data_IF_807673390238
#
_entry.id   IF_807673390238
#
_cell.length_a   1.000
_cell.length_b   1.000
_cell.length_c   1.000
_cell.angle_alpha   90.00
_cell.angle_beta   90.00
_cell.angle_gamma   90.00
#
_symmetry.space_group_name_H-M   'P 1'
#
loop_
_entity.id
_entity.type
_entity.pdbx_description
1 polymer ?
#
# COMPACT_ATOMS: atom_id res chain seq x y z
N UNK A 1 -14.90 53.84 65.90
CA UNK A 1 -16.59 52.48 65.91
C UNK A 1 -16.50 52.28 64.80
N UNK A 2 -15.47 51.26 64.37
CA UNK A 2 -15.48 50.76 63.32
C UNK A 2 -15.29 48.94 63.64
N UNK A 3 -15.93 48.47 64.31
CA UNK A 3 -15.70 47.01 64.59
C UNK A 3 -17.31 46.41 64.49
N UNK A 4 -18.44 47.11 64.68
CA UNK A 4 -19.71 46.05 64.73
C UNK A 4 -20.28 45.89 63.50
N UNK A 5 -20.32 46.38 62.56
CA UNK A 5 -20.58 46.03 60.89
C UNK A 5 -19.75 45.23 60.36
N UNK A 6 -18.40 45.29 60.88
CA UNK A 6 -17.40 44.32 59.96
C UNK A 6 -17.57 43.00 60.43
N UNK A 7 -17.87 43.17 61.93
CA UNK A 7 -18.00 41.69 62.10
C UNK A 7 -19.59 40.72 61.75
N UNK A 8 -20.56 41.96 61.60
CA UNK A 8 -22.05 41.33 61.32
C UNK A 8 -21.69 40.79 59.96
N UNK A 9 -20.69 41.34 58.46
CA UNK A 9 -21.39 41.23 57.63
C UNK A 9 -20.10 39.72 57.19
N UNK A 10 -18.99 39.55 58.00
CA UNK A 10 -18.01 38.22 58.37
C UNK A 10 -18.90 37.34 58.68
N UNK A 11 -19.81 37.40 59.42
CA UNK A 11 -20.71 36.39 60.21
C UNK A 11 -21.38 35.96 58.94
N UNK A 12 -22.06 36.71 58.58
CA UNK A 12 -23.03 36.52 57.20
C UNK A 12 -22.47 35.38 56.28
N UNK A 13 -21.57 36.47 56.14
CA UNK A 13 -20.42 35.63 55.08
C UNK A 13 -20.16 33.93 55.60
N UNK A 14 -19.85 33.90 56.40
CA UNK A 14 -19.57 32.86 57.26
C UNK A 14 -20.46 31.05 57.00
N UNK A 15 -21.91 32.27 57.38
CA UNK A 15 -23.04 31.14 57.12
C UNK A 15 -23.45 31.00 56.40
N UNK A 16 -23.83 31.83 54.87
CA UNK A 16 -24.13 32.11 53.74
C UNK A 16 -23.01 30.83 52.87
N UNK A 17 -21.25 30.97 52.98
CA UNK A 17 -20.76 30.21 52.74
C UNK A 17 -21.62 28.63 53.05
N UNK A 18 -21.74 28.48 54.40
CA UNK A 18 -21.65 27.41 55.25
C UNK A 18 -23.04 26.74 54.79
N UNK A 19 -24.27 27.37 54.25
CA UNK A 19 -25.94 27.00 53.85
C UNK A 19 -25.34 26.62 52.31
N UNK A 20 -24.28 27.42 51.53
CA UNK A 20 -24.09 27.13 50.26
C UNK A 20 -22.89 25.26 50.18
N UNK A 21 -22.42 25.48 50.98
CA UNK A 21 -21.58 24.07 51.16
C UNK A 21 -22.45 23.01 51.48
N UNK A 22 -23.76 23.09 52.40
CA UNK A 22 -24.65 21.98 52.76
C UNK A 22 -25.52 21.68 51.59
N UNK A 23 -25.78 22.70 51.14
CA UNK A 23 -26.99 22.63 50.09
C UNK A 23 -26.13 21.87 48.62
N UNK A 24 -25.01 22.07 48.50
CA UNK A 24 -24.25 21.56 47.30
C UNK A 24 -23.49 19.67 47.90
N UNK A 25 -23.33 20.07 49.22
CA UNK A 25 -22.58 18.79 49.83
C UNK A 25 -23.44 17.97 50.33
N UNK A 26 -24.79 18.64 50.71
CA UNK A 26 -26.26 17.80 51.05
C UNK A 26 -26.84 16.64 49.99
N UNK A 27 -28.32 16.40 50.30
CA UNK A 27 -28.79 15.60 49.40
C UNK A 27 -29.44 15.75 48.06
N UNK A 28 -29.71 17.26 47.74
CA UNK A 28 -29.99 17.90 46.71
C UNK A 28 -28.64 18.33 46.03
N UNK A 29 -27.92 18.24 46.48
CA UNK A 29 -26.25 18.49 45.47
C UNK A 29 -26.46 16.93 44.93
N UNK A 30 -26.41 15.59 45.88
CA UNK A 30 -26.25 14.36 45.45
C UNK A 30 -26.55 13.76 44.17
N UNK A 31 -28.32 14.65 44.51
CA UNK A 31 -29.15 13.97 43.24
C UNK A 31 -28.40 14.50 41.66
N UNK A 32 -28.48 15.46 41.60
CA UNK A 32 -27.73 16.48 40.66
C UNK A 32 -26.65 15.92 40.14
N UNK A 33 -25.60 15.18 41.12
CA UNK A 33 -24.23 14.47 40.77
C UNK A 33 -24.31 13.77 39.86
N UNK A 34 -25.71 12.80 40.18
CA UNK A 34 -25.76 11.16 40.20
C UNK A 34 -26.66 11.25 38.42
N UNK A 35 -27.66 12.14 38.24
CA UNK A 35 -28.41 12.35 36.81
C UNK A 35 -27.02 12.43 35.95
N UNK A 36 -26.04 13.68 36.57
CA UNK A 36 -25.09 14.26 35.22
C UNK A 36 -23.98 12.83 34.94
N UNK A 37 -23.98 12.17 36.12
CA UNK A 37 -22.89 11.21 35.85
C UNK A 37 -23.87 9.68 34.65
N UNK A 38 -25.24 9.89 35.27
CA UNK A 38 -25.55 8.56 34.42
C UNK A 38 -26.15 9.59 32.43
N UNK A 39 -26.09 10.40 32.65
CA UNK A 39 -25.67 11.15 31.19
C UNK A 39 -24.53 11.21 30.49
N UNK A 40 -23.78 11.31 31.58
CA UNK A 40 -22.34 11.14 30.61
C UNK A 40 -22.08 9.49 30.93
N UNK A 41 -22.46 8.41 31.19
CA UNK A 41 -22.53 6.91 30.99
C UNK A 41 -23.35 6.91 29.54
N UNK A 42 -23.87 7.54 29.58
CA UNK A 42 -25.10 6.88 28.53
C UNK A 42 -24.58 7.70 27.13
N UNK A 43 -23.88 8.91 27.17
CA UNK A 43 -22.86 9.21 26.07
C UNK A 43 -22.31 8.91 25.76
N UNK A 44 -21.13 8.17 26.46
CA UNK A 44 -19.77 7.35 26.70
C UNK A 44 -20.14 6.08 26.02
N UNK A 45 -21.55 4.79 26.40
CA UNK A 45 -21.65 4.11 26.00
C UNK A 45 -22.48 3.91 24.22
N UNK A 46 -23.48 5.12 23.82
CA UNK A 46 -23.72 5.58 22.49
C UNK A 46 -22.13 5.55 21.79
N UNK A 47 -21.26 6.24 22.13
CA UNK A 47 -19.73 6.56 21.32
C UNK A 47 -18.85 5.26 20.99
N UNK A 48 -19.25 4.69 21.89
CA UNK A 48 -18.62 3.46 22.34
C UNK A 48 -19.18 2.19 21.15
N UNK A 49 -20.78 1.97 20.93
CA UNK A 49 -21.69 1.27 20.13
C UNK A 49 -20.95 1.67 18.54
N UNK A 50 -21.09 3.28 18.68
CA UNK A 50 -20.84 4.12 16.93
C UNK A 50 -19.32 3.87 16.84
N UNK A 51 -18.51 3.27 17.48
CA UNK A 51 -17.36 3.49 17.26
C UNK A 51 -16.82 1.81 17.06
N UNK A 52 -17.80 0.77 17.50
CA UNK A 52 -18.06 -0.44 17.36
C UNK A 52 -18.49 -0.86 15.87
N UNK A 53 -19.24 -0.17 15.40
CA UNK A 53 -20.01 -0.20 14.40
C UNK A 53 -19.44 0.26 13.19
N UNK A 54 -18.70 1.25 13.33
CA UNK A 54 -17.87 1.90 12.39
C UNK A 54 -16.55 1.09 12.08
N UNK A 55 -16.07 0.38 12.89
CA UNK A 55 -14.68 -0.27 13.17
C UNK A 55 -15.27 -1.66 12.13
N UNK A 56 -16.57 -1.99 12.55
CA UNK A 56 -17.23 -3.32 11.69
C UNK A 56 -17.42 -3.03 10.21
N UNK A 57 -17.82 -1.66 9.75
CA UNK A 57 -17.74 -1.67 8.27
C UNK A 57 -16.63 -1.16 8.06
N UNK A 58 -15.94 -1.04 8.47
CA UNK A 58 -14.28 -0.68 7.58
C UNK A 58 -13.66 -1.95 7.71
N UNK A 59 -14.02 -2.76 8.75
CA UNK A 59 -13.11 -4.07 8.54
C UNK A 59 -14.00 -4.97 7.14
N UNK A 60 -15.40 -4.64 7.03
CA UNK A 60 -15.86 -5.07 6.14
C UNK A 60 -15.73 -4.31 4.84
N UNK A 61 -15.56 -3.27 4.48
CA UNK A 61 -15.06 -2.32 3.35
C UNK A 61 -13.23 -3.03 2.87
N UNK A 62 -12.74 -2.93 3.63
CA UNK A 62 -11.44 -3.69 3.81
C UNK A 62 -11.55 -5.07 2.94
N UNK A 63 -12.18 -5.97 3.57
CA UNK A 63 -12.50 -7.38 2.83
C UNK A 63 -13.17 -7.47 1.67
N UNK A 64 -13.87 -6.06 1.65
CA UNK A 64 -14.29 -6.43 -0.06
C UNK A 64 -13.53 -5.88 -1.21
N UNK A 65 -12.77 -4.44 -0.85
CA UNK A 65 -11.66 -4.26 -1.49
C UNK A 65 -10.40 -5.38 -1.86
N UNK A 66 -10.10 -6.02 -0.90
CA UNK A 66 -9.22 -7.11 -0.92
C UNK A 66 -9.85 -8.71 -1.53
N UNK A 67 -11.04 -8.77 -1.72
CA UNK A 67 -11.55 -10.00 -2.20
C UNK A 67 -11.97 -9.37 -4.26
N UNK A 68 -12.18 -8.05 -3.99
CA UNK A 68 -12.05 -7.29 -5.65
C UNK A 68 -10.39 -7.38 -6.05
N UNK A 69 -10.05 -7.42 -5.43
CA UNK A 69 -8.26 -7.28 -5.79
C UNK A 69 -7.64 -7.95 -6.08
N UNK A 70 -8.35 -9.52 -5.58
CA UNK A 70 -7.59 -10.92 -5.34
C UNK A 70 -8.16 -11.70 -6.79
N UNK A 71 -9.42 -11.20 -7.16
CA UNK A 71 -10.33 -11.55 -8.31
C UNK A 71 -9.92 -10.79 -9.53
N UNK A 72 -9.54 -9.65 -9.54
CA UNK A 72 -8.42 -8.55 -10.44
C UNK A 72 -7.49 -9.05 -10.98
N UNK A 73 -6.91 -9.55 -9.52
CA UNK A 73 -5.43 -10.15 -9.88
C UNK A 73 -5.89 -11.42 -10.57
N UNK A 74 -6.21 -12.59 -10.54
CA UNK A 74 -6.94 -13.67 -11.23
C UNK A 74 -7.07 -13.75 -12.48
N UNK A 75 -8.26 -12.42 -12.88
CA UNK A 75 -8.33 -12.15 -14.19
C UNK A 75 -7.14 -12.08 -15.03
N UNK A 76 -6.66 -10.95 -14.58
CA UNK A 76 -5.62 -10.31 -15.05
C UNK A 76 -4.40 -11.54 -15.02
N UNK A 77 -4.14 -12.19 -14.20
CA UNK A 77 -3.25 -13.36 -14.46
C UNK A 77 -3.87 -14.56 -15.99
N UNK A 78 -4.82 -14.69 -15.85
CA UNK A 78 -5.46 -15.54 -17.02
C UNK A 78 -5.64 -15.12 -18.33
N UNK A 79 -5.78 -13.41 -18.30
CA UNK A 79 -5.24 -13.19 -19.71
C UNK A 79 -3.99 -12.40 -20.21
N UNK A 80 -3.13 -12.57 -19.29
CA UNK A 80 -1.88 -12.35 -19.01
C UNK A 80 -1.32 -13.90 -20.04
N UNK A 81 -1.45 -14.87 -19.25
CA UNK A 81 -0.95 -16.55 -19.90
C UNK A 81 -1.54 -16.43 -21.09
N UNK A 82 -3.20 -16.63 -21.20
CA UNK A 82 -3.88 -16.40 -22.86
C UNK A 82 -2.70 -15.86 -23.90
N UNK A 83 -3.07 -14.69 -24.06
CA UNK A 83 -2.65 -13.80 -25.27
C UNK A 83 -0.97 -14.15 -25.14
N UNK A 84 -0.42 -14.17 -24.47
CA UNK A 84 1.46 -14.11 -24.58
C UNK A 84 1.64 -15.47 -24.21
N UNK A 85 1.47 -16.28 -23.68
CA UNK A 85 2.05 -17.83 -23.15
C UNK A 85 2.40 -18.62 -24.15
N UNK A 86 1.51 -18.39 -25.98
CA UNK A 86 2.48 -19.07 -26.74
C UNK A 86 3.21 -18.39 -27.46
N UNK A 87 3.64 -17.21 -26.95
CA UNK A 87 4.37 -16.62 -28.42
C UNK A 87 5.84 -16.46 -27.11
N UNK A 88 5.82 -16.06 -25.90
CA UNK A 88 6.96 -16.24 -24.99
C UNK A 88 7.21 -17.47 -24.60
N UNK A 89 6.71 -18.43 -24.59
CA UNK A 89 6.85 -19.51 -23.66
C UNK A 89 8.02 -20.39 -23.67
N UNK A 90 9.05 -20.82 -22.89
CA UNK A 90 10.34 -21.31 -23.92
C UNK A 90 11.31 -20.20 -24.31
N UNK A 91 10.76 -18.52 -23.86
CA UNK A 91 12.14 -17.63 -24.22
C UNK A 91 12.54 -17.28 -23.15
N UNK A 92 14.46 -16.82 -23.24
CA UNK A 92 15.05 -16.37 -22.45
C UNK A 92 14.84 -14.85 -22.21
N UNK A 93 14.73 -14.05 -21.24
CA UNK A 93 15.40 -12.97 -20.68
C UNK A 93 16.16 -12.78 -19.71
N UNK A 94 17.07 -11.67 -19.96
CA UNK A 94 18.44 -11.58 -19.33
C UNK A 94 17.83 -10.09 -18.23
N UNK A 95 18.52 -10.56 -17.05
CA UNK A 95 18.18 -9.15 -16.25
C UNK A 95 19.44 -8.48 -15.56
N UNK A 96 19.96 -7.45 -15.71
CA UNK A 96 20.92 -6.60 -15.18
C UNK A 96 20.38 -5.82 -13.98
N UNK A 97 21.00 -5.31 -13.02
CA UNK A 97 20.73 -4.78 -11.53
C UNK A 97 19.56 -4.69 -11.23
N UNK A 98 19.56 -5.90 -11.03
CA UNK A 98 18.07 -6.30 -9.94
C UNK A 98 18.76 -6.98 -8.59
N UNK A 99 18.19 -6.60 -7.49
CA UNK A 99 18.82 -7.25 -6.48
C UNK A 99 18.01 -9.16 -5.91
N UNK A 100 18.18 -9.47 -5.23
CA UNK A 100 18.17 -11.01 -5.69
C UNK A 100 16.46 -10.90 -4.99
N UNK A 101 15.47 -10.28 -4.27
CA UNK A 101 14.68 -9.82 -4.14
C UNK A 101 13.85 -9.18 -5.23
N UNK A 102 14.13 -8.71 -6.09
CA UNK A 102 13.41 -7.80 -7.71
C UNK A 102 13.58 -9.41 -8.38
N UNK A 103 15.28 -9.58 -8.51
CA UNK A 103 15.06 -11.15 -9.59
C UNK A 103 14.12 -12.06 -9.27
N UNK A 104 13.72 -12.24 -7.87
CA UNK A 104 12.90 -13.26 -7.28
C UNK A 104 11.49 -13.10 -7.84
N UNK A 105 11.38 -11.31 -7.68
CA UNK A 105 9.76 -10.94 -7.78
C UNK A 105 9.79 -11.08 -9.23
N UNK A 106 10.63 -10.50 -10.96
CA UNK A 106 10.75 -10.85 -12.45
C UNK A 106 10.38 -12.13 -12.18
N UNK A 107 10.91 -13.36 -11.68
CA UNK A 107 11.03 -14.78 -12.21
C UNK A 107 9.15 -15.09 -11.68
N UNK A 108 8.66 -14.81 -10.94
CA UNK A 108 7.58 -14.93 -10.22
C UNK A 108 6.77 -14.42 -11.29
N UNK A 109 6.69 -12.93 -11.75
CA UNK A 109 5.41 -12.44 -12.92
C UNK A 109 5.83 -13.12 -14.14
N UNK A 110 7.29 -13.49 -14.65
CA UNK A 110 7.54 -13.94 -16.39
C UNK A 110 7.47 -15.80 -15.95
N UNK A 111 7.25 -16.52 -14.88
CA UNK A 111 7.08 -17.70 -14.79
C UNK A 111 5.76 -17.88 -15.26
N UNK A 112 4.78 -17.08 -15.06
CA UNK A 112 3.14 -17.60 -15.34
C UNK A 112 3.21 -17.44 -16.84
N UNK A 113 3.74 -16.67 -17.51
CA UNK A 113 3.75 -16.74 -18.94
C UNK A 113 4.88 -17.42 -19.18
N UNK A 114 5.68 -18.52 -18.65
CA UNK A 114 6.58 -19.55 -19.08
C UNK A 114 7.78 -18.29 -19.88
N UNK A 115 8.48 -17.35 -19.53
CA UNK A 115 9.84 -17.32 -19.85
C UNK A 115 10.58 -17.13 -19.10
N UNK A 116 12.11 -17.92 -18.94
CA UNK A 116 12.61 -18.08 -18.17
C UNK A 116 13.91 -16.75 -17.83
N UNK A 117 13.83 -16.15 -16.68
CA UNK A 117 14.04 -15.08 -16.13
C UNK A 117 15.95 -14.90 -15.61
N UNK A 118 16.73 -14.52 -16.33
CA UNK A 118 18.27 -15.03 -16.10
C UNK A 118 18.97 -13.73 -15.27
N UNK A 119 20.00 -13.78 -14.47
CA UNK A 119 20.90 -12.69 -14.15
C UNK A 119 21.99 -12.67 -15.24
N UNK A 120 21.85 -11.07 -15.79
CA UNK A 120 23.07 -10.99 -16.60
C UNK A 120 24.04 -10.30 -16.09
N UNK A 121 25.44 -11.00 -16.46
CA UNK A 121 26.59 -10.37 -15.88
C UNK A 121 27.37 -9.43 -17.09
N UNK A 122 27.80 -8.48 -16.69
CA UNK A 122 28.28 -7.17 -17.69
C UNK A 122 30.00 -8.48 -18.50
N UNK A 123 29.51 -8.16 -19.79
CA UNK A 123 30.30 -9.19 -20.41
C UNK A 123 30.20 -10.17 -20.97
N UNK A 124 29.30 -10.56 -20.46
CA UNK A 124 28.49 -11.61 -21.35
C UNK A 124 27.78 -11.36 -22.31
N UNK A 125 27.36 -12.12 -23.60
CA UNK A 125 26.55 -12.09 -24.63
C UNK A 125 24.96 -12.41 -24.64
N UNK A 126 23.83 -11.99 -24.44
CA UNK A 126 22.48 -12.62 -24.46
C UNK A 126 22.50 -13.31 -25.50
N UNK A 127 22.44 -14.86 -25.19
CA UNK A 127 22.62 -15.89 -26.62
C UNK A 127 20.98 -15.63 -27.40
N UNK A 128 19.78 -15.59 -26.30
CA UNK A 128 18.65 -16.36 -26.70
C UNK A 128 17.54 -15.51 -26.32
N UNK A 129 17.80 -14.12 -26.04
CA UNK A 129 16.79 -12.84 -25.48
C UNK A 129 17.10 -11.75 -25.21
N UNK A 130 16.39 -11.09 -24.94
CA UNK A 130 16.61 -9.73 -24.90
C UNK A 130 17.22 -9.40 -23.66
N UNK A 131 17.87 -8.29 -23.14
CA UNK A 131 18.48 -7.73 -21.92
C UNK A 131 17.69 -6.27 -21.39
N UNK A 132 17.24 -7.03 -20.26
CA UNK A 132 16.77 -6.06 -19.71
C UNK A 132 17.41 -5.18 -18.58
N UNK A 133 17.48 -3.79 -18.22
CA UNK A 133 18.33 -2.70 -17.50
C UNK A 133 17.30 -2.36 -16.95
N UNK A 134 17.59 -2.45 -15.24
CA UNK A 134 16.88 -1.75 -14.82
C UNK A 134 18.07 -0.75 -13.89
N UNK A 135 17.50 0.27 -13.75
CA UNK A 135 18.11 1.49 -12.72
C UNK A 135 18.23 2.95 -12.92
N UNK A 136 18.47 3.98 -11.97
CA UNK A 136 18.28 4.90 -12.08
C UNK A 136 18.97 5.98 -13.51
N UNK A 137 20.51 5.14 -13.85
CA UNK A 137 21.06 5.79 -14.98
C UNK A 137 21.24 4.63 -16.00
N UNK A 138 21.31 5.04 -16.77
CA UNK A 138 21.28 4.13 -18.29
C UNK A 138 22.87 3.76 -18.11
N UNK A 139 23.41 2.24 -18.04
CA UNK A 139 24.96 2.21 -18.31
C UNK A 139 25.50 2.52 -19.96
N UNK A 140 26.55 3.02 -20.03
CA UNK A 140 27.09 3.46 -21.20
C UNK A 140 27.91 2.34 -22.06
N UNK A 141 27.85 1.18 -21.22
CA UNK A 141 28.06 -0.40 -21.72
C UNK A 141 27.08 -0.71 -22.98
N UNK A 142 25.77 -0.57 -22.62
CA UNK A 142 24.73 -0.71 -23.50
C UNK A 142 24.92 -0.60 -25.06
N UNK A 143 25.54 0.50 -24.98
CA UNK A 143 26.14 1.20 -26.40
C UNK A 143 26.87 0.33 -26.93
N UNK A 144 27.76 -0.40 -26.21
CA UNK A 144 28.61 -1.46 -26.94
C UNK A 144 28.25 -2.72 -27.40
N UNK A 145 27.15 -3.10 -26.52
CA UNK A 145 26.50 -4.43 -27.33
C UNK A 145 26.61 -4.54 -28.75
N UNK A 146 26.41 -6.02 -29.16
CA UNK A 146 26.37 -5.73 -30.35
C UNK A 146 24.97 -5.60 -30.85
N UNK A 147 24.78 -5.20 -32.50
CA UNK A 147 23.35 -4.37 -32.75
C UNK A 147 22.34 -6.14 -33.36
N UNK A 148 22.54 -7.39 -32.74
CA UNK A 148 22.17 -8.29 -32.51
C UNK A 148 20.99 -8.48 -31.13
N UNK A 149 21.94 -7.71 -30.44
CA UNK A 149 21.09 -7.72 -28.95
C UNK A 149 20.53 -6.90 -29.02
N UNK A 150 19.40 -7.07 -28.67
CA UNK A 150 18.07 -6.14 -28.15
C UNK A 150 18.25 -5.91 -26.59
N UNK A 151 17.74 -4.54 -26.04
CA UNK A 151 17.83 -4.29 -24.75
C UNK A 151 16.48 -3.29 -24.60
N UNK A 152 16.39 -3.50 -23.31
CA UNK A 152 15.37 -2.31 -22.88
C UNK A 152 15.87 -2.21 -21.43
N UNK A 153 15.71 -0.81 -21.37
CA UNK A 153 16.12 0.27 -20.29
C UNK A 153 14.98 1.14 -19.46
N UNK A 154 14.81 0.43 -18.18
CA UNK A 154 13.56 1.15 -17.38
C UNK A 154 14.20 1.50 -15.92
N UNK A 155 13.56 2.45 -15.94
CA UNK A 155 14.40 3.61 -14.39
C UNK A 155 14.00 2.34 -13.21
N UNK A 156 13.19 2.12 -12.92
CA UNK A 156 12.75 1.17 -11.98
C UNK A 156 12.69 -0.48 -12.36
N UNK A 157 12.24 -1.18 -11.33
CA UNK A 157 11.63 -2.66 -11.57
C UNK A 157 9.89 -2.02 -11.08
N UNK A 158 9.23 -3.18 -12.59
CA UNK A 158 7.74 -3.08 -12.18
C UNK A 158 7.48 -2.61 -10.87
N UNK A 159 6.65 -2.25 -10.01
CA UNK A 159 5.94 -2.28 -9.10
C UNK A 159 4.51 -2.26 -8.58
N UNK A 160 3.99 -1.64 -10.00
CA UNK A 160 2.75 -1.85 -10.33
C UNK A 160 2.21 -2.99 -11.21
N UNK A 161 0.53 -3.64 -11.12
CA UNK A 161 0.66 -4.13 -12.54
C UNK A 161 0.40 -3.73 -13.80
N UNK A 162 0.25 -2.22 -13.65
CA UNK A 162 -0.15 -1.89 -14.93
C UNK A 162 1.41 -1.75 -15.67
N UNK A 163 2.43 -1.11 -14.73
CA UNK A 163 4.01 -0.99 -14.96
C UNK A 163 4.34 -2.50 -15.90
N UNK A 164 4.35 -3.34 -14.86
CA UNK A 164 4.18 -5.16 -15.39
C UNK A 164 3.59 -5.90 -17.09
N UNK A 165 2.80 -4.77 -17.11
CA UNK A 165 1.67 -5.17 -18.48
C UNK A 165 2.73 -4.48 -19.09
N UNK A 166 3.03 -3.07 -19.62
CA UNK A 166 3.99 -2.91 -20.22
C UNK A 166 5.09 -3.00 -20.36
N UNK A 167 5.54 -3.27 -19.49
CA UNK A 167 7.17 -4.10 -19.43
C UNK A 167 7.46 -5.87 -20.91
N UNK A 168 5.58 -6.58 -20.26
CA UNK A 168 5.57 -7.56 -20.76
C UNK A 168 5.43 -7.33 -22.62
N UNK A 169 4.76 -6.68 -22.97
CA UNK A 169 4.30 -5.87 -24.00
C UNK A 169 5.25 -5.60 -24.80
N UNK A 170 6.75 -4.98 -23.90
CA UNK A 170 7.80 -4.27 -24.82
C UNK A 170 8.20 -5.75 -24.60
N UNK A 171 8.55 -6.45 -24.29
CA UNK A 171 9.06 -7.43 -24.17
C UNK A 171 8.88 -8.79 -25.45
N UNK A 172 7.88 -8.72 -25.97
CA UNK A 172 7.12 -9.37 -26.39
C UNK A 172 7.33 -9.12 -28.10
N UNK A 173 7.46 -7.40 -28.20
CA UNK A 173 7.33 -6.68 -29.19
C UNK A 173 9.13 -6.98 -29.59
N UNK A 174 10.04 -6.99 -28.72
CA UNK A 174 10.90 -7.05 -28.72
C UNK A 174 11.80 -8.78 -29.02
N UNK A 175 11.38 -9.44 -28.79
CA UNK A 175 11.51 -11.22 -29.19
C UNK A 175 10.63 -10.95 -30.35
N UNK A 176 9.61 -10.77 -30.81
CA UNK A 176 8.88 -10.78 -32.32
C UNK A 176 9.82 -9.97 -32.97
N UNK A 177 10.25 -8.97 -32.87
CA UNK A 177 11.57 -8.55 -33.66
C UNK A 177 12.82 -9.13 -33.95
N UNK A 178 13.31 -9.51 -32.73
CA UNK A 178 14.42 -10.42 -32.73
C UNK A 178 13.94 -12.33 -33.44
N UNK A 179 13.16 -11.98 -33.39
CA UNK A 179 12.40 -13.62 -34.21
C UNK A 179 12.32 -13.21 -36.04
N UNK A 180 12.42 -12.10 -36.19
CA UNK A 180 12.05 -11.48 -37.76
C UNK A 180 13.01 -11.62 -38.57
N UNK A 181 14.21 -11.04 -37.42
CA UNK A 181 15.49 -10.29 -37.99
C UNK A 181 16.69 -11.41 -37.90
N UNK A 182 16.47 -12.98 -37.07
CA UNK A 182 16.84 -13.88 -37.24
C UNK A 182 16.09 -14.96 -38.51
N UNK A 183 15.18 -14.71 -38.70
CA UNK A 183 14.55 -15.13 -40.27
C UNK A 183 14.79 -14.34 -41.32
N UNK A 184 15.04 -13.07 -41.46
CA UNK A 184 15.56 -12.57 -42.63
C UNK A 184 17.11 -12.46 -43.19
N UNK A 185 17.74 -13.22 -41.70
CA UNK A 185 19.01 -13.47 -42.10
C UNK A 185 19.41 -14.84 -42.28
N UNK A 186 18.58 -15.74 -42.31
CA UNK A 186 18.71 -17.32 -42.39
C UNK A 186 18.58 -17.56 -44.20
#
# INVERSE_FOLDING_TARGET
MIHFRHHLLSLAAVFLALGIGILLGGTAGQSWFALKEQEVLKNMEAKYDQALRSNSELKQQLNRILAEMERNHEEMEQLLASRYANELKGSSVYVWHADQQQLLRLKQIFRSVGVNVLAYREGSIPSDGPLLVFGPVQPDWLSTLPNDCRWLYAEEVPDSPSKQWGLLENVQKLLTEMREAREKNS
#
